data_IF_586524196455
#
_entry.id   IF_586524196455
#
_cell.length_a   1.000
_cell.length_b   1.000
_cell.length_c   1.000
_cell.angle_alpha   90.00
_cell.angle_beta   90.00
_cell.angle_gamma   90.00
#
_symmetry.space_group_name_H-M   'P 1'
#
loop_
_entity.id
_entity.type
_entity.pdbx_description
1 polymer ?
#
# COMPACT_ATOMS: atom_id res chain seq x y z
N UNK A 1 41.45 -4.45 -36.05
CA UNK A 1 40.76 -5.45 -34.57
C UNK A 1 40.72 -4.87 -33.66
N UNK A 2 40.26 -4.34 -32.64
CA UNK A 2 40.33 -3.96 -31.22
C UNK A 2 38.45 -3.69 -31.01
N UNK A 3 38.63 -4.00 -29.51
CA UNK A 3 37.20 -4.58 -28.99
C UNK A 3 36.35 -3.76 -28.60
N UNK A 4 34.90 -4.51 -28.69
CA UNK A 4 33.84 -3.57 -28.41
C UNK A 4 33.37 -3.54 -26.96
N UNK A 5 32.54 -2.11 -26.51
CA UNK A 5 32.10 -1.71 -25.07
C UNK A 5 30.76 -1.42 -25.80
N UNK A 6 29.62 -2.24 -25.25
CA UNK A 6 28.80 -2.20 -25.07
C UNK A 6 27.96 -1.69 -23.96
N UNK A 7 27.90 -0.23 -24.14
CA UNK A 7 27.03 -0.14 -22.75
C UNK A 7 25.77 -0.38 -22.51
N UNK A 8 25.08 -0.75 -20.79
CA UNK A 8 23.62 -1.31 -20.89
C UNK A 8 23.17 -0.04 -21.12
N UNK A 9 22.22 -0.37 -21.72
CA UNK A 9 20.72 0.42 -21.70
C UNK A 9 20.27 0.37 -19.96
N UNK A 10 20.06 1.19 -19.35
CA UNK A 10 19.71 1.64 -18.22
C UNK A 10 18.12 1.97 -18.03
N UNK A 11 17.09 1.11 -17.49
CA UNK A 11 16.29 0.83 -17.82
C UNK A 11 15.44 2.70 -17.18
N UNK A 12 14.45 2.86 -18.11
CA UNK A 12 13.32 3.86 -18.19
C UNK A 12 12.54 3.97 -16.63
N UNK A 13 13.17 4.49 -15.65
CA UNK A 13 12.13 4.84 -14.89
C UNK A 13 11.07 5.70 -15.47
N UNK A 14 10.03 5.30 -15.42
CA UNK A 14 8.53 6.89 -15.30
C UNK A 14 8.72 7.55 -14.34
N UNK A 15 9.63 8.51 -14.02
CA UNK A 15 9.27 10.24 -13.77
C UNK A 15 7.95 10.54 -14.08
N UNK A 16 6.96 9.58 -13.25
CA UNK A 16 5.61 10.93 -12.54
C UNK A 16 5.90 11.76 -12.54
N UNK A 17 5.75 12.10 -13.47
CA UNK A 17 5.14 14.00 -13.65
C UNK A 17 3.98 14.57 -11.94
N UNK A 18 5.37 14.96 -11.34
CA UNK A 18 4.36 15.91 -10.00
C UNK A 18 3.33 16.51 -10.41
N UNK A 19 1.62 16.71 -9.97
CA UNK A 19 1.02 17.74 -10.44
C UNK A 19 1.61 18.56 -9.08
N UNK A 20 2.14 19.57 -9.01
CA UNK A 20 1.84 20.31 -7.98
C UNK A 20 -0.13 20.98 -7.76
N UNK A 21 -0.25 21.17 -6.35
CA UNK A 21 -1.76 21.11 -6.19
C UNK A 21 -1.91 21.84 -6.74
N UNK A 22 -3.18 21.58 -7.58
CA UNK A 22 -4.40 22.33 -7.89
C UNK A 22 -5.07 23.06 -7.10
N UNK A 23 -5.30 22.31 -6.33
CA UNK A 23 -6.36 22.78 -4.85
C UNK A 23 -5.66 24.51 -4.14
N UNK A 24 -4.37 24.27 -4.22
CA UNK A 24 -3.57 25.53 -3.41
C UNK A 24 -4.05 26.57 -4.77
N UNK A 25 -3.78 26.27 -5.73
CA UNK A 25 -3.44 27.14 -6.69
C UNK A 25 -5.24 28.21 -6.72
N UNK A 26 -6.11 27.34 -6.30
CA UNK A 26 -7.55 27.66 -6.02
C UNK A 26 -7.57 28.29 -4.74
N UNK A 27 -7.54 27.93 -3.86
CA UNK A 27 -7.24 29.12 -2.39
C UNK A 27 -6.08 30.33 -2.53
N UNK A 28 -5.02 30.13 -3.54
CA UNK A 28 -4.46 31.08 -3.53
C UNK A 28 -5.26 32.41 -4.51
N UNK A 29 -5.79 31.78 -5.40
CA UNK A 29 -6.40 32.73 -6.33
C UNK A 29 -7.18 33.33 -5.45
N UNK A 30 -8.16 32.45 -4.64
CA UNK A 30 -9.30 33.33 -3.99
C UNK A 30 -8.69 34.48 -2.34
N UNK A 31 -7.89 33.83 -2.07
CA UNK A 31 -7.38 34.48 -1.11
C UNK A 31 -6.18 35.99 -1.70
N UNK A 32 -5.71 36.02 -2.59
CA UNK A 32 -4.95 37.25 -3.04
C UNK A 32 -6.29 38.16 -3.12
N UNK A 33 -7.44 37.86 -3.76
CA UNK A 33 -8.49 38.89 -4.18
C UNK A 33 -9.13 39.34 -2.14
N UNK A 34 -8.55 39.04 -0.98
CA UNK A 34 -9.06 39.14 0.19
C UNK A 34 -7.76 39.75 1.09
N UNK A 35 -6.72 39.42 0.90
CA UNK A 35 -5.50 39.83 1.24
C UNK A 35 -5.48 41.27 1.71
N UNK A 36 -5.82 42.49 1.44
CA UNK A 36 -5.40 43.55 1.55
C UNK A 36 -6.54 44.19 2.61
N UNK A 37 -7.70 43.12 3.20
CA UNK A 37 -8.97 43.68 3.74
C UNK A 37 -8.65 42.32 5.27
N UNK A 38 -7.68 41.93 5.04
CA UNK A 38 -7.42 41.13 6.40
C UNK A 38 -6.88 42.12 7.23
N UNK A 39 -7.35 41.98 8.44
CA UNK A 39 -6.37 42.28 9.81
C UNK A 39 -5.92 41.47 10.76
N UNK A 40 -4.63 41.83 11.53
CA UNK A 40 -3.81 40.81 12.16
C UNK A 40 -4.50 41.25 14.01
N UNK A 41 -5.19 40.72 14.49
CA UNK A 41 -5.75 40.85 15.83
C UNK A 41 -4.86 39.83 16.75
N UNK A 42 -5.03 40.72 17.94
CA UNK A 42 -4.52 39.81 19.55
C UNK A 42 -4.99 38.70 19.66
N UNK A 43 -4.96 37.37 20.60
CA UNK A 43 -5.19 36.49 20.69
C UNK A 43 -6.97 36.83 21.31
N UNK A 44 -7.75 36.28 21.10
CA UNK A 44 -9.18 36.29 21.02
C UNK A 44 -9.43 34.95 21.59
N UNK A 45 -10.86 34.74 22.68
CA UNK A 45 -11.31 33.66 22.85
C UNK A 45 -12.39 33.50 22.16
N UNK A 46 -12.93 32.69 21.31
CA UNK A 46 -13.75 32.16 20.64
C UNK A 46 -14.87 31.94 21.26
N UNK A 47 -16.24 31.52 20.68
CA UNK A 47 -17.43 30.93 21.46
C UNK A 47 -17.32 29.46 22.33
N UNK A 48 -16.28 29.15 21.56
CA UNK A 48 -15.89 27.44 21.75
C UNK A 48 -15.32 27.93 22.98
N UNK A 49 -14.62 28.77 23.06
CA UNK A 49 -13.60 28.89 24.35
C UNK A 49 -12.14 28.09 24.03
N UNK A 50 -12.15 27.94 22.72
CA UNK A 50 -10.53 27.95 21.99
C UNK A 50 -10.00 29.33 21.42
N UNK A 51 -8.67 29.76 21.60
CA UNK A 51 -7.70 30.63 21.45
C UNK A 51 -7.54 30.66 20.14
N UNK A 52 -7.80 31.78 19.26
CA UNK A 52 -7.28 31.92 18.40
C UNK A 52 -6.35 33.33 18.26
N UNK A 53 -5.36 33.25 17.55
CA UNK A 53 -4.36 35.08 17.21
C UNK A 53 -3.83 34.40 15.63
N UNK A 54 -4.07 34.96 15.15
CA UNK A 54 -4.01 35.33 13.57
C UNK A 54 -4.52 36.01 13.08
N UNK A 55 -5.26 35.99 11.72
CA UNK A 55 -5.57 36.91 10.64
C UNK A 55 -6.96 36.73 10.37
N UNK A 56 -8.15 38.11 10.38
CA UNK A 56 -9.64 38.06 10.24
C UNK A 56 -9.71 39.10 8.99
N UNK A 57 -11.18 38.59 8.20
CA UNK A 57 -11.72 39.28 7.24
C UNK A 57 -12.93 39.61 8.19
N UNK A 58 -13.05 40.45 8.20
CA UNK A 58 -14.65 41.03 9.32
C UNK A 58 -14.27 40.59 10.84
N UNK A 59 -15.84 39.51 10.79
CA UNK A 59 -15.78 38.90 11.84
C UNK A 59 -15.48 37.37 11.93
N UNK A 60 -14.85 36.66 11.16
CA UNK A 60 -14.28 35.36 10.49
C UNK A 60 -12.77 35.31 10.53
N UNK A 61 -12.47 34.39 10.72
CA UNK A 61 -10.60 34.14 10.64
C UNK A 61 -10.98 33.47 9.11
N UNK A 62 -9.75 34.45 8.57
CA UNK A 62 -9.42 34.79 7.32
C UNK A 62 -7.74 34.86 7.27
N UNK A 63 -7.21 33.86 6.55
CA UNK A 63 -5.31 34.17 6.75
C UNK A 63 -5.24 33.31 7.01
N UNK A 64 -3.89 33.50 7.39
CA UNK A 64 -2.67 33.05 8.55
C UNK A 64 -3.19 33.26 10.36
N UNK A 65 -3.44 31.78 10.84
CA UNK A 65 -3.97 31.78 12.21
C UNK A 65 -3.65 30.67 12.93
N UNK A 66 -2.96 30.67 14.37
CA UNK A 66 -3.26 29.62 15.21
C UNK A 66 -4.21 29.11 15.86
N UNK A 67 -5.01 28.43 16.09
CA UNK A 67 -5.82 27.84 16.66
C UNK A 67 -5.20 26.99 18.08
N UNK A 68 -6.08 27.48 19.16
CA UNK A 68 -5.25 26.15 20.59
C UNK A 68 -6.91 26.08 21.03
N UNK A 69 -7.19 24.66 20.98
CA UNK A 69 -8.38 24.31 21.80
C UNK A 69 -8.06 24.20 23.16
N UNK A 70 -9.22 23.63 24.20
CA UNK A 70 -9.12 23.20 25.51
C UNK A 70 -8.91 22.25 25.80
N UNK A 71 -8.86 21.37 24.93
CA UNK A 71 -7.99 20.00 25.10
C UNK A 71 -6.28 20.04 25.00
N UNK A 72 -6.04 21.11 24.22
CA UNK A 72 -4.75 20.83 24.46
C UNK A 72 -3.98 20.82 22.86
N UNK A 73 -4.92 20.66 21.56
CA UNK A 73 -4.85 20.78 20.52
C UNK A 73 -4.64 21.82 19.66
N UNK A 74 -3.95 22.03 18.16
CA UNK A 74 -3.58 22.97 18.37
C UNK A 74 -3.50 22.92 16.21
N UNK A 75 -4.34 23.87 15.78
CA UNK A 75 -4.21 24.12 14.52
C UNK A 75 -3.26 25.74 14.25
N UNK A 76 -2.01 25.26 13.02
CA UNK A 76 -1.55 26.28 12.65
C UNK A 76 -1.45 26.23 11.04
N UNK A 77 -1.84 27.87 10.38
CA UNK A 77 -2.09 27.19 9.06
C UNK A 77 -2.76 28.46 8.47
N UNK A 78 -3.97 28.02 7.14
CA UNK A 78 -4.58 29.10 6.61
C UNK A 78 -6.05 29.03 6.96
N UNK A 79 -6.84 29.84 6.84
CA UNK A 79 -8.14 29.95 6.93
C UNK A 79 -8.83 30.83 5.85
N UNK A 80 -10.09 30.30 5.67
CA UNK A 80 -11.47 30.79 4.85
C UNK A 80 -12.22 30.69 5.54
N UNK A 81 -13.35 32.11 5.85
CA UNK A 81 -14.45 31.93 6.17
C UNK A 81 -14.98 31.14 7.48
N UNK A 82 -14.04 31.04 8.30
CA UNK A 82 -13.66 30.43 9.33
C UNK A 82 -13.36 29.16 9.86
N UNK A 83 -13.04 28.32 8.31
CA UNK A 83 -13.07 26.71 8.60
C UNK A 83 -11.37 26.68 7.68
N UNK A 84 -10.60 25.74 8.39
CA UNK A 84 -9.14 25.41 7.91
C UNK A 84 -9.48 25.09 6.56
N UNK A 85 -8.11 25.95 5.34
CA UNK A 85 -8.45 25.94 4.25
C UNK A 85 -7.22 26.11 3.62
N UNK A 86 -6.40 25.49 2.75
CA UNK A 86 -4.98 26.18 2.22
C UNK A 86 -4.49 24.74 2.73
N UNK A 87 -3.28 25.29 3.11
CA UNK A 87 -2.29 24.56 3.60
C UNK A 87 -1.98 24.78 5.38
N UNK A 88 -1.94 23.70 6.36
CA UNK A 88 -1.74 23.98 7.69
C UNK A 88 -1.81 22.78 8.42
N UNK A 89 -0.84 22.88 9.72
CA UNK A 89 -0.85 21.70 10.40
C UNK A 89 -1.60 21.99 11.81
N UNK A 90 -2.15 20.57 11.98
CA UNK A 90 -2.67 20.17 13.45
C UNK A 90 -2.00 18.96 14.14
N UNK A 91 -2.04 19.56 15.13
CA UNK A 91 -1.44 18.90 16.77
C UNK A 91 -2.69 18.52 17.38
N UNK A 92 -2.98 17.41 17.54
CA UNK A 92 -3.55 16.76 18.55
C UNK A 92 -3.35 16.47 19.85
N UNK A 93 -4.32 16.34 20.89
CA UNK A 93 -3.70 16.40 22.47
C UNK A 93 -3.39 15.33 22.98
N UNK A 94 -3.65 14.29 22.14
CA UNK A 94 -2.82 12.83 22.04
C UNK A 94 -1.54 12.38 21.45
N UNK A 95 -0.90 13.41 20.52
CA UNK A 95 0.10 13.51 20.38
C UNK A 95 -0.22 13.13 18.75
N UNK A 96 -0.82 12.72 18.02
CA UNK A 96 -1.20 12.74 16.45
C UNK A 96 -1.24 13.88 15.40
N UNK A 97 -0.37 13.93 14.87
CA UNK A 97 0.18 15.17 13.84
C UNK A 97 -0.30 14.99 12.01
N UNK A 98 -1.05 16.01 12.24
CA UNK A 98 -1.35 16.05 10.55
C UNK A 98 -0.87 17.14 10.20
N UNK A 99 -0.03 17.62 8.99
CA UNK A 99 0.50 18.27 8.50
C UNK A 99 0.31 18.23 6.74
N UNK A 100 -0.34 18.93 5.98
CA UNK A 100 -0.82 18.81 4.60
C UNK A 100 -1.74 20.12 4.03
N UNK A 101 -2.20 20.07 3.03
CA UNK A 101 -3.75 20.48 2.35
C UNK A 101 -5.19 19.95 3.48
N UNK A 102 -5.71 21.20 3.13
CA UNK A 102 -7.61 21.22 3.92
C UNK A 102 -8.38 22.00 3.47
N UNK A 103 -9.26 21.81 3.38
CA UNK A 103 -10.28 22.06 2.46
C UNK A 103 -11.53 21.91 3.22
N UNK A 104 -12.64 22.84 3.75
CA UNK A 104 -12.89 23.28 4.55
C UNK A 104 -13.27 22.49 6.00
N UNK A 105 -12.28 22.43 6.92
CA UNK A 105 -11.93 22.04 7.81
C UNK A 105 -11.59 20.56 7.84
N UNK A 106 -11.42 20.01 6.72
CA UNK A 106 -11.44 18.72 5.77
C UNK A 106 -9.77 18.39 5.39
N UNK A 107 -8.35 17.67 6.37
CA UNK A 107 -7.85 16.56 5.53
C UNK A 107 -8.38 16.55 3.93
N UNK A 108 -7.36 17.25 3.00
CA UNK A 108 -7.42 17.23 1.55
C UNK A 108 -6.22 17.41 0.54
N UNK A 109 -6.07 16.89 -0.73
CA UNK A 109 -4.89 17.00 -0.85
C UNK A 109 -3.86 15.82 -0.96
N UNK A 110 -2.46 17.38 -0.49
CA UNK A 110 -1.25 16.18 -0.05
C UNK A 110 -1.10 16.32 1.39
N UNK A 111 -0.86 15.07 2.18
CA UNK A 111 -0.97 15.78 3.54
C UNK A 111 0.52 14.39 4.25
N UNK A 112 0.93 14.22 5.02
CA UNK A 112 1.65 13.75 5.63
C UNK A 112 0.59 13.79 7.34
N UNK A 113 0.48 12.28 7.68
CA UNK A 113 0.36 12.16 9.08
C UNK A 113 0.98 11.34 9.99
N UNK A 114 1.03 11.58 11.07
CA UNK A 114 1.82 10.94 12.03
C UNK A 114 1.75 10.57 13.65
N UNK A 115 1.36 9.29 13.78
CA UNK A 115 0.67 8.99 14.80
C UNK A 115 1.52 9.07 16.09
N UNK A 116 0.80 9.10 17.43
CA UNK A 116 1.72 9.32 18.37
C UNK A 116 2.82 7.60 18.69
N UNK A 117 2.23 6.62 17.90
CA UNK A 117 3.14 5.26 18.32
C UNK A 117 4.07 5.30 16.96
N UNK A 118 4.40 6.68 15.96
CA UNK A 118 5.63 6.16 15.22
C UNK A 118 4.90 6.32 14.07
N UNK A 119 3.92 5.19 13.76
CA UNK A 119 3.53 5.13 11.88
C UNK A 119 3.17 6.72 11.60
N UNK A 120 3.35 6.43 10.11
CA UNK A 120 3.36 7.81 9.53
C UNK A 120 2.10 6.77 7.93
N UNK A 121 1.74 7.82 7.50
CA UNK A 121 1.08 7.76 6.40
C UNK A 121 1.65 9.29 5.62
N UNK A 122 1.77 9.32 4.34
CA UNK A 122 2.03 9.97 3.60
C UNK A 122 1.65 10.31 2.31
N UNK A 123 0.79 11.13 1.78
CA UNK A 123 -0.36 10.60 0.33
C UNK A 123 -0.96 11.39 0.06
N UNK A 124 -1.71 11.11 -0.45
CA UNK A 124 -3.46 11.75 -1.07
C UNK A 124 -4.53 11.67 0.09
N UNK A 125 -4.84 12.31 0.37
CA UNK A 125 -6.22 12.72 1.07
C UNK A 125 -7.86 13.16 0.13
N UNK A 126 -8.51 12.69 0.59
CA UNK A 126 -9.97 13.51 0.28
C UNK A 126 -11.07 13.52 1.48
N UNK A 127 -11.47 13.99 1.84
CA UNK A 127 -12.27 14.56 3.05
C UNK A 127 -12.56 13.85 4.06
N UNK A 128 -10.58 13.88 4.68
CA UNK A 128 -10.05 12.97 6.22
C UNK A 128 -9.49 12.05 5.90
N UNK A 129 -10.35 11.10 4.48
CA UNK A 129 -9.86 10.05 4.34
C UNK A 129 -8.32 9.94 3.21
N UNK A 130 -7.44 8.85 3.84
CA UNK A 130 -6.38 7.84 2.32
C UNK A 130 -7.28 7.89 1.48
N UNK A 131 -6.87 8.92 0.40
CA UNK A 131 -7.18 8.55 -0.62
C UNK A 131 -5.37 8.03 -1.84
N UNK A 132 -6.01 8.36 -3.31
CA UNK A 132 -5.20 8.44 -4.33
C UNK A 132 -4.03 7.31 -3.95
N UNK A 133 -2.66 7.64 -4.09
CA UNK A 133 -1.43 7.30 -3.92
C UNK A 133 -0.85 7.42 -2.23
N UNK A 134 -0.59 6.65 -1.33
CA UNK A 134 0.12 6.63 -0.25
C UNK A 134 1.45 5.88 -0.06
N UNK A 135 2.22 6.12 0.91
CA UNK A 135 2.85 5.60 1.27
C UNK A 135 3.13 5.58 3.27
N UNK A 136 2.24 4.48 3.71
CA UNK A 136 2.22 4.24 5.39
C UNK A 136 3.44 3.36 6.03
N UNK A 137 4.04 3.81 6.93
CA UNK A 137 5.05 3.07 7.14
C UNK A 137 4.69 2.99 8.92
N UNK A 138 4.97 1.26 9.79
CA UNK A 138 5.03 1.18 10.84
C UNK A 138 6.34 1.33 11.79
N UNK A 139 5.83 1.27 12.84
CA UNK A 139 6.90 1.18 14.05
C UNK A 139 7.63 0.49 13.80
N UNK A 140 7.54 -1.11 13.18
CA UNK A 140 8.27 -1.97 13.50
C UNK A 140 9.12 -2.25 11.73
N UNK A 141 9.15 -1.34 10.87
CA UNK A 141 9.22 -1.13 9.31
C UNK A 141 8.50 -1.62 8.56
N UNK A 142 7.84 -2.06 8.59
CA UNK A 142 6.79 -2.39 7.66
C UNK A 142 6.41 -1.14 6.77
N UNK A 143 6.37 -1.29 5.69
CA UNK A 143 5.84 -0.23 5.05
C UNK A 143 4.67 -0.54 3.83
N UNK A 144 3.74 0.15 3.19
CA UNK A 144 3.40 -0.07 2.00
C UNK A 144 2.83 1.31 1.67
N UNK A 145 3.14 0.86 -0.01
CA UNK A 145 3.42 2.02 -0.79
C UNK A 145 2.48 1.32 -2.26
N UNK A 146 1.40 2.39 -2.23
CA UNK A 146 0.11 1.91 -3.48
C UNK A 146 -0.96 2.73 -3.07
N UNK A 147 -2.17 2.23 -4.21
CA UNK A 147 -3.37 3.05 -4.03
C UNK A 147 -4.43 2.64 -2.84
N UNK A 148 -4.85 3.76 -2.46
CA UNK A 148 -5.91 3.97 -1.22
C UNK A 148 -7.26 4.69 -1.90
N UNK A 149 -8.32 4.22 -1.59
CA UNK A 149 -9.79 4.48 -1.61
C UNK A 149 -10.62 4.70 -0.40
N UNK A 150 -11.18 5.76 -0.11
CA UNK A 150 -11.77 5.55 1.10
C UNK A 150 -10.96 5.19 2.38
N UNK A 151 -10.07 5.68 2.79
CA UNK A 151 -9.42 4.89 3.60
C UNK A 151 -9.08 3.34 4.00
N UNK A 152 -9.00 2.66 2.45
CA UNK A 152 -8.67 1.46 2.09
C UNK A 152 -7.60 1.01 1.13
N UNK A 153 -6.66 0.24 1.26
CA UNK A 153 -5.58 0.15 0.49
C UNK A 153 -6.37 -0.82 -0.66
N UNK A 154 -6.70 -0.02 -1.88
CA UNK A 154 -7.31 -0.38 -2.92
C UNK A 154 -6.89 -0.65 -4.62
N UNK A 155 -6.44 -1.76 -5.29
CA UNK A 155 -5.86 -1.11 -6.50
C UNK A 155 -4.26 -2.12 -6.19
N UNK A 156 -3.28 -1.46 -7.27
CA UNK A 156 -2.12 -1.85 -6.95
C UNK A 156 -1.23 -1.44 -5.54
N UNK A 157 -0.59 -2.25 -5.18
CA UNK A 157 0.54 -2.00 -4.32
C UNK A 157 1.82 -2.62 -3.81
N UNK A 158 2.55 -2.42 -3.44
CA UNK A 158 3.11 -2.74 -2.56
C UNK A 158 3.55 -2.74 -1.21
N UNK A 159 3.97 -4.14 -0.37
CA UNK A 159 3.94 -4.25 0.91
C UNK A 159 5.06 -4.70 1.13
N UNK A 160 6.21 -4.27 2.38
CA UNK A 160 7.05 -4.65 2.53
C UNK A 160 6.95 -5.14 4.05
N UNK A 161 6.81 -5.73 4.35
CA UNK A 161 7.03 -6.90 5.45
C UNK A 161 8.02 -6.37 6.57
N UNK A 162 7.70 -6.49 7.91
CA UNK A 162 8.85 -6.28 9.36
C UNK A 162 10.21 -7.13 8.91
N UNK A 163 9.54 -8.44 8.55
CA UNK A 163 10.81 -9.34 8.44
C UNK A 163 11.07 -9.52 7.31
N UNK A 164 11.34 -8.12 6.26
CA UNK A 164 11.88 -8.39 4.59
C UNK A 164 11.41 -8.90 3.92
N UNK A 165 9.98 -9.81 3.99
CA UNK A 165 9.31 -10.12 2.89
C UNK A 165 8.69 -9.13 2.43
N UNK A 166 8.30 -9.63 0.82
CA UNK A 166 7.65 -8.53 0.12
C UNK A 166 6.34 -9.02 -0.62
N UNK A 167 5.69 -8.26 -0.44
CA UNK A 167 4.60 -8.67 -1.60
C UNK A 167 4.22 -7.43 -2.61
N UNK A 168 3.84 -7.41 -3.73
CA UNK A 168 3.66 -6.70 -4.87
C UNK A 168 2.86 -7.43 -5.75
N UNK A 169 1.50 -6.52 -5.84
CA UNK A 169 -0.06 -7.13 -6.30
C UNK A 169 -1.12 -6.33 -6.17
N UNK A 170 -2.50 -6.32 -6.35
CA UNK A 170 -3.50 -6.30 -5.91
C UNK A 170 -3.58 -5.96 -4.71
N UNK A 171 -4.13 -5.17 -4.20
CA UNK A 171 -5.54 -5.17 -3.12
C UNK A 171 -6.95 -4.76 -3.02
N UNK A 172 -7.60 -5.09 -1.89
CA UNK A 172 -8.79 -4.68 -2.00
C UNK A 172 -9.21 -4.78 -1.08
N UNK A 173 -10.14 -3.75 -0.61
CA UNK A 173 -10.22 -3.37 1.00
C UNK A 173 -9.58 -3.74 1.98
N UNK A 174 -8.10 -3.23 2.15
CA UNK A 174 -6.90 -4.04 2.93
C UNK A 174 -6.51 -4.86 2.97
N UNK A 175 -7.27 -6.19 2.07
CA UNK A 175 -6.89 -7.40 1.69
C UNK A 175 -5.68 -7.51 0.16
N UNK A 176 -4.66 -8.62 0.61
CA UNK A 176 -3.81 -8.64 -0.71
C UNK A 176 -5.10 -9.76 -1.31
N UNK A 177 -5.18 -9.37 -2.76
CA UNK A 177 -6.64 -10.13 -3.74
C UNK A 177 -6.27 -9.37 -5.14
N UNK A 178 -6.66 -10.68 -5.84
CA UNK A 178 -6.41 -10.75 -7.06
C UNK A 178 -5.19 -11.03 -7.37
N UNK A 179 -4.44 -10.59 -8.40
CA UNK A 179 -2.67 -11.51 -8.72
C UNK A 179 -1.94 -10.66 -8.16
N UNK A 180 -0.73 -11.28 -8.05
CA UNK A 180 0.47 -10.66 -7.04
C UNK A 180 1.58 -11.49 -7.00
N UNK A 181 2.52 -11.05 -6.81
CA UNK A 181 4.18 -12.11 -6.25
C UNK A 181 4.42 -11.88 -4.98
N UNK A 182 4.62 -12.65 -4.49
CA UNK A 182 5.45 -12.74 -2.91
C UNK A 182 6.69 -13.37 -2.60
N UNK A 183 7.60 -12.83 -2.29
CA UNK A 183 8.49 -13.01 -2.26
C UNK A 183 9.07 -13.00 -0.93
N UNK A 184 9.64 -14.38 -0.09
CA UNK A 184 10.02 -14.68 1.20
C UNK A 184 10.98 -14.55 1.38
N UNK A 185 11.59 -14.62 2.54
CA UNK A 185 12.80 -14.00 2.92
C UNK A 185 14.39 -15.27 2.93
N UNK A 186 13.81 -16.43 2.79
CA UNK A 186 14.63 -17.62 2.05
C UNK A 186 14.12 -17.68 0.79
N UNK A 187 13.86 -17.17 0.22
CA UNK A 187 13.97 -17.16 -1.64
C UNK A 187 13.27 -17.46 -2.00
N UNK A 188 12.38 -18.02 -1.57
CA UNK A 188 10.86 -18.70 -2.12
C UNK A 188 9.88 -17.83 -2.71
N UNK A 189 9.68 -18.00 -4.12
CA UNK A 189 8.72 -17.06 -4.41
C UNK A 189 7.06 -17.14 -4.85
N UNK A 190 6.17 -16.43 -4.82
CA UNK A 190 5.04 -16.78 -5.48
C UNK A 190 4.10 -15.94 -6.45
N UNK A 191 4.11 -16.47 -7.73
CA UNK A 191 3.60 -15.91 -8.36
C UNK A 191 2.03 -16.29 -8.70
N UNK A 192 0.64 -15.42 -8.57
CA UNK A 192 -0.36 -16.44 -8.52
C UNK A 192 -1.74 -15.55 -8.34
N UNK A 193 -2.91 -15.93 -7.88
CA UNK A 193 -3.86 -15.51 -7.42
C UNK A 193 -3.76 -15.42 -6.04
N UNK A 194 -4.56 -14.16 -5.49
CA UNK A 194 -4.98 -14.20 -4.27
C UNK A 194 -6.15 -14.02 -3.55
N UNK A 195 -6.86 -14.65 -2.45
CA UNK A 195 -8.04 -13.84 -2.08
C UNK A 195 -7.87 -13.84 -0.61
N UNK A 196 -8.49 -12.22 -0.37
CA UNK A 196 -8.41 -12.39 1.33
C UNK A 196 -7.02 -12.96 2.04
N UNK A 197 -5.78 -12.64 1.22
CA UNK A 197 -4.49 -13.01 1.85
C UNK A 197 -4.31 -14.24 2.34
N UNK A 198 -4.90 -14.97 0.71
CA UNK A 198 -4.17 -16.19 0.99
C UNK A 198 -4.23 -16.21 -0.81
N UNK A 199 -3.17 -17.51 -1.26
CA UNK A 199 -2.50 -18.23 -2.20
C UNK A 199 -4.41 -19.00 -2.42
N UNK A 200 -4.14 -18.46 -3.61
CA UNK A 200 -5.69 -19.16 -4.07
C UNK A 200 -5.86 -19.18 -5.60
N UNK A 201 -6.81 -20.29 -6.62
CA UNK A 201 -6.61 -20.09 -7.97
C UNK A 201 -5.51 -20.85 -8.60
N UNK A 202 -5.20 -20.13 -9.32
CA UNK A 202 -3.83 -20.66 -10.47
C UNK A 202 -2.59 -19.28 -9.86
N UNK A 203 -1.57 -20.54 -9.46
CA UNK A 203 -0.02 -20.04 -9.08
C UNK A 203 1.30 -20.89 -9.52
N UNK A 204 2.36 -19.79 -9.33
CA UNK A 204 3.67 -20.45 -9.57
C UNK A 204 4.42 -20.53 -8.15
N UNK A 205 4.75 -21.34 -7.60
CA UNK A 205 5.50 -21.12 -5.97
C UNK A 205 7.47 -21.87 -6.58
N UNK A 206 7.76 -21.12 -6.47
CA UNK A 206 9.18 -21.27 -6.54
C UNK A 206 10.24 -21.28 -5.60
N UNK A 207 11.29 -22.44 -5.09
CA UNK A 207 11.86 -22.59 -3.87
C UNK A 207 13.37 -21.83 -4.67
N UNK A 208 14.27 -21.60 -3.58
CA UNK A 208 15.36 -20.98 -3.89
C UNK A 208 16.14 -22.50 -4.38
N UNK A 209 16.48 -23.75 -3.87
CA UNK A 209 16.94 -24.75 -4.38
C UNK A 209 16.14 -25.11 -5.84
N UNK A 210 15.14 -24.31 -6.30
CA UNK A 210 15.28 -24.95 -8.02
C UNK A 210 13.95 -25.79 -7.92
N UNK A 211 13.50 -26.20 -6.59
CA UNK A 211 11.54 -26.79 -6.69
C UNK A 211 10.59 -25.89 -7.53
N UNK A 212 10.32 -26.05 -8.53
CA UNK A 212 8.92 -25.66 -8.71
C UNK A 212 7.63 -26.43 -8.29
N UNK A 213 6.37 -25.71 -7.99
CA UNK A 213 4.78 -25.85 -8.26
C UNK A 213 4.44 -25.05 -9.24
N UNK A 214 3.63 -25.40 -9.84
CA UNK A 214 2.58 -24.81 -10.96
C UNK A 214 1.43 -25.48 -11.01
N UNK A 215 0.39 -24.63 -10.80
CA UNK A 215 -1.17 -25.22 -10.51
C UNK A 215 -1.86 -24.16 -9.64
N UNK A 216 -3.05 -24.89 -9.25
CA UNK A 216 -4.16 -24.69 -8.41
C UNK A 216 -3.58 -24.67 -7.22
N UNK A 217 -4.38 -23.12 -6.00
CA UNK A 217 -4.21 -23.40 -4.96
C UNK A 217 -5.48 -22.94 -4.27
N UNK A 218 -5.24 -23.67 -3.16
CA UNK A 218 -6.77 -23.31 -2.18
C UNK A 218 -5.99 -22.96 -0.76
N UNK A 219 -6.38 -21.65 -0.40
CA UNK A 219 -6.59 -21.56 1.29
C UNK A 219 -4.82 -21.92 1.56
N UNK A 220 -3.63 -21.23 0.63
CA UNK A 220 -2.51 -21.55 0.64
C UNK A 220 -1.77 -22.56 0.97
N UNK A 221 -2.60 -23.60 0.27
CA UNK A 221 -2.18 -25.01 -0.16
C UNK A 221 -2.52 -25.55 -1.69
N UNK A 222 -1.33 -26.63 -2.03
CA UNK A 222 -1.70 -26.47 -3.71
C UNK A 222 -2.73 -27.89 -3.49
N UNK A 223 -3.66 -27.34 -4.56
CA UNK A 223 -5.06 -27.73 -4.50
C UNK A 223 -4.91 -28.31 -6.07
N UNK A 224 -6.05 -28.74 -6.78
CA UNK A 224 -6.63 -29.36 -7.97
C UNK A 224 -5.91 -29.87 -8.64
N UNK A 225 -5.27 -29.56 -9.77
CA UNK A 225 -4.13 -29.62 -10.76
C UNK A 225 -3.09 -29.21 -10.63
N UNK A 226 -1.75 -29.88 -10.84
CA UNK A 226 -1.02 -29.11 -10.79
C UNK A 226 0.48 -30.10 -10.85
N UNK A 227 1.56 -29.34 -11.50
CA UNK A 227 2.91 -30.17 -12.16
C UNK A 227 4.15 -29.50 -10.77
N UNK A 228 4.60 -30.52 -9.93
CA UNK A 228 5.86 -30.46 -9.38
C UNK A 228 6.97 -30.76 -9.80
N UNK A 229 7.89 -30.07 -9.93
CA UNK A 229 9.56 -30.38 -10.43
C UNK A 229 10.37 -30.25 -9.31
N UNK A 230 10.90 -31.32 -8.69
CA UNK A 230 12.10 -31.18 -8.30
C UNK A 230 13.61 -30.55 -8.60
N UNK A 231 14.48 -30.35 -8.09
CA UNK A 231 15.46 -29.85 -8.61
C UNK A 231 16.33 -30.79 -9.05
N UNK A 232 16.55 -31.99 -8.70
CA UNK A 232 16.75 -33.10 -8.96
C UNK A 232 16.34 -33.49 -10.84
N UNK A 233 15.89 -33.08 -11.51
CA UNK A 233 14.73 -32.88 -12.48
C UNK A 233 13.84 -34.23 -12.68
N UNK A 234 13.45 -34.95 -11.36
CA UNK A 234 12.16 -35.26 -11.08
C UNK A 234 10.74 -34.49 -11.33
N UNK A 235 9.54 -35.05 -11.67
CA UNK A 235 8.73 -34.32 -12.12
C UNK A 235 7.51 -34.88 -11.53
N UNK A 236 6.30 -34.11 -11.28
CA UNK A 236 4.78 -35.04 -10.81
C UNK A 236 4.34 -34.08 -11.69
N UNK A 237 2.93 -34.95 -12.65
CA UNK A 237 1.83 -33.74 -13.17
C UNK A 237 0.73 -34.69 -12.07
N UNK A 238 -0.23 -33.77 -11.42
CA UNK A 238 -1.22 -34.53 -11.18
C UNK A 238 -2.35 -34.07 -10.35
N UNK A 239 -3.25 -34.38 -9.63
CA UNK A 239 -4.26 -33.87 -8.60
C UNK A 239 -3.40 -33.63 -7.08
N UNK A 240 -3.61 -32.52 -6.43
CA UNK A 240 -3.43 -32.28 -5.55
C UNK A 240 -4.62 -32.06 -4.34
N UNK A 241 -4.19 -32.17 -2.89
CA UNK A 241 -5.49 -32.43 -1.87
C UNK A 241 -4.45 -31.58 -0.70
N UNK A 242 -5.19 -30.54 -0.40
CA UNK A 242 -4.06 -30.35 0.58
C UNK A 242 -2.87 -30.29 1.65
N UNK A 243 -2.52 -29.88 -0.16
CA UNK A 243 -0.81 -29.65 -0.36
C UNK A 243 0.29 -31.14 -0.35
N UNK A 244 -0.82 -31.86 -0.71
CA UNK A 244 -0.25 -33.24 -1.10
C UNK A 244 -1.23 -34.22 -2.55
N UNK A 245 0.05 -34.83 -3.00
CA UNK A 245 -0.09 -35.78 -4.31
C UNK A 245 -1.52 -36.88 -3.97
N UNK A 246 -2.49 -36.24 -4.90
CA UNK A 246 -3.83 -37.27 -4.28
C UNK A 246 -4.43 -37.59 -5.94
N UNK A 247 -5.43 -38.88 -5.96
CA UNK A 247 -5.16 -39.04 -7.37
C UNK A 247 -4.55 -39.39 -8.59
N UNK A 248 -4.99 -39.80 -9.47
CA UNK A 248 -4.33 -40.21 -10.89
C UNK A 248 -3.05 -39.13 -11.35
N UNK A 249 -2.09 -39.37 -10.93
CA UNK A 249 -0.71 -38.92 -11.90
C UNK A 249 0.23 -39.70 -12.81
N UNK A 250 1.28 -38.35 -13.30
CA UNK A 250 2.34 -39.11 -14.15
C UNK A 250 3.42 -38.35 -13.09
N UNK A 251 4.22 -39.52 -12.81
CA UNK A 251 5.84 -39.27 -12.73
C UNK A 251 6.91 -39.64 -13.61
N UNK A 252 7.83 -38.83 -13.79
CA UNK A 252 8.72 -38.33 -14.56
C UNK A 252 10.19 -38.47 -13.85
N UNK A 253 10.67 -39.54 -13.70
CA UNK A 253 12.11 -39.92 -13.04
C UNK A 253 13.00 -38.93 -13.58
N UNK A 254 14.42 -38.69 -13.13
CA UNK A 254 15.06 -37.86 -13.69
C UNK A 254 15.96 -38.36 -14.63
N UNK A 255 15.43 -39.70 -14.92
CA UNK A 255 16.19 -40.51 -16.87
C UNK A 255 14.98 -39.98 -17.63
N UNK A 256 13.82 -39.19 -17.46
CA UNK A 256 13.18 -38.89 -18.20
C UNK A 256 11.91 -39.50 -18.64
N UNK A 257 11.88 -41.21 -17.83
CA UNK A 257 10.61 -41.93 -18.34
C UNK A 257 9.67 -41.37 -17.26
N UNK A 258 8.37 -41.64 -17.94
CA UNK A 258 7.08 -41.15 -17.15
C UNK A 258 6.71 -42.51 -16.57
N UNK A 259 5.67 -42.85 -15.27
CA UNK A 259 5.16 -44.04 -14.70
C UNK A 259 3.50 -42.99 -14.21
N UNK A 260 2.68 -43.56 -14.53
CA UNK A 260 1.13 -43.22 -14.34
C UNK A 260 1.03 -43.91 -13.11
N UNK A 261 0.68 -43.46 -12.00
CA UNK A 261 -0.08 -43.76 -11.01
C UNK A 261 -1.21 -42.95 -10.30
N UNK A 262 -1.13 -44.06 -9.21
CA UNK A 262 -2.53 -44.05 -7.84
C UNK A 262 -1.72 -43.23 -6.61
N UNK A 263 -2.15 -41.63 -6.27
CA UNK A 263 -1.63 -41.30 -4.96
C UNK A 263 -3.49 -41.06 -3.77
N UNK A 264 -2.48 -41.39 -2.80
CA UNK A 264 -3.40 -41.13 -1.27
C UNK A 264 -2.65 -40.25 -0.51
N UNK A 265 -2.79 -39.01 0.15
CA UNK A 265 -2.34 -38.43 1.05
C UNK A 265 -0.58 -37.93 0.94
N UNK A 266 -0.81 -37.79 -0.07
CA UNK A 266 1.54 -37.73 -0.34
C UNK A 266 2.00 -39.38 -0.70
N UNK A 267 1.37 -40.16 -0.62
CA UNK A 267 2.10 -41.45 -0.61
C UNK A 267 1.47 -41.95 -1.91
N UNK A 268 2.25 -42.36 -2.70
CA UNK A 268 1.77 -43.73 -3.99
C UNK A 268 1.29 -45.19 -3.66
N UNK A 269 -0.09 -45.24 -3.86
CA UNK A 269 -0.22 -46.29 -3.77
C UNK A 269 -0.08 -47.77 -5.01
N UNK A 270 -0.11 -47.35 -6.19
CA UNK A 270 0.12 -48.37 -7.43
C UNK A 270 0.76 -47.65 -8.46
N UNK A 271 1.36 -48.55 -8.97
CA UNK A 271 1.32 -47.71 -10.73
C UNK A 271 0.27 -48.38 -11.41
N UNK A 272 0.29 -47.67 -12.18
CA UNK A 272 -1.09 -47.72 -13.28
C UNK A 272 -0.24 -48.93 -14.43
N UNK A 273 -0.72 -49.87 -15.08
CA UNK A 273 0.03 -50.58 -16.27
C UNK A 273 -0.80 -49.76 -17.44
#
# INVERSE_FOLDING_TARGET
>A
KKGAANKPNGTTGTAFNFVEGQFIDEYEQMSKNRKDKREKRDETTLKSGAKYTGQWLDDKRDGEGVQVWRDGSRYEGTWLDDQAHGYGKLFHADGDVYEGEWKNDKAHGKGKYVHANGATYEGDWEDDKQHGYGVETWPDNARYEGYYLDGKKEGKGKLYFADNSLYEGEFKENEINGKGKYEWTDGKVYNGEWVNNKMCGKGRLEWKDGKVYEGEFQDDKRHGYGEFKWSDGRMYKGDWVNGKQHGVGVFTGADGKEKKGTWVEGRREKWLK
#
